data_IF_833654351683
#
_entry.id   IF_833654351683
#
_cell.length_a   1.000
_cell.length_b   1.000
_cell.length_c   1.000
_cell.angle_alpha   90.00
_cell.angle_beta   90.00
_cell.angle_gamma   90.00
#
_symmetry.space_group_name_H-M   'P 1'
#
loop_
_entity.id
_entity.type
_entity.pdbx_description
1 polymer ?
#
# COMPACT_ATOMS: atom_id res chain seq x y z
N UNK A 1 -15.09 12.35 20.32
CA UNK A 1 -16.32 12.93 19.97
C UNK A 1 -17.12 13.70 20.34
N UNK A 2 -17.65 13.55 21.71
CA UNK A 2 -18.69 14.32 22.48
C UNK A 2 -18.25 15.86 22.80
N UNK A 3 -17.31 16.23 22.70
CA UNK A 3 -16.89 17.98 22.77
C UNK A 3 -17.41 18.69 20.99
N UNK A 4 -17.43 18.07 20.37
CA UNK A 4 -17.60 18.53 18.70
C UNK A 4 -19.29 18.26 19.00
N UNK A 5 -19.88 18.00 19.38
CA UNK A 5 -21.71 17.74 19.05
C UNK A 5 -21.97 19.05 20.22
N UNK A 6 -21.41 19.12 21.89
CA UNK A 6 -21.26 20.27 22.09
C UNK A 6 -21.42 21.32 22.38
N UNK A 7 -20.30 21.83 20.89
CA UNK A 7 -19.70 22.66 20.65
C UNK A 7 -20.80 23.47 19.44
N UNK A 8 -21.35 22.42 18.89
CA UNK A 8 -22.51 22.60 18.18
C UNK A 8 -23.21 23.26 18.79
N UNK A 9 -24.24 22.11 19.40
CA UNK A 9 -25.06 22.76 20.31
C UNK A 9 -25.22 24.15 21.43
N UNK A 10 -23.78 24.17 21.62
CA UNK A 10 -23.78 25.38 22.19
C UNK A 10 -23.83 26.82 20.75
N UNK A 11 -23.13 26.27 19.66
CA UNK A 11 -23.47 27.32 18.70
C UNK A 11 -24.60 27.65 18.34
N UNK A 12 -25.64 26.60 18.30
CA UNK A 12 -27.02 26.68 17.96
C UNK A 12 -27.82 27.47 18.93
N UNK A 13 -27.68 27.66 20.58
CA UNK A 13 -27.89 28.09 21.63
C UNK A 13 -27.80 29.43 21.54
N UNK A 14 -26.16 29.84 20.93
CA UNK A 14 -26.21 30.97 20.84
C UNK A 14 -27.09 31.69 19.77
N UNK A 15 -27.17 31.37 18.56
CA UNK A 15 -27.54 31.96 17.14
C UNK A 15 -29.16 32.49 17.75
N UNK A 16 -29.38 31.42 18.98
CA UNK A 16 -30.98 31.26 19.25
C UNK A 16 -31.41 32.10 20.15
N UNK A 17 -30.42 32.40 21.11
CA UNK A 17 -30.55 33.71 21.71
C UNK A 17 -29.55 34.87 21.73
N UNK A 18 -28.67 35.42 20.42
CA UNK A 18 -29.09 36.46 19.69
C UNK A 18 -30.23 37.12 19.42
N UNK A 19 -30.03 38.12 19.66
CA UNK A 19 -32.03 39.25 19.09
C UNK A 19 -31.27 39.28 17.65
N UNK A 20 -31.51 38.42 16.77
CA UNK A 20 -31.11 38.25 15.75
C UNK A 20 -32.33 38.47 14.54
N UNK A 21 -32.63 39.20 13.61
CA UNK A 21 -33.70 39.63 12.87
C UNK A 21 -34.14 38.38 11.78
N UNK A 22 -35.05 37.56 12.47
CA UNK A 22 -34.99 36.70 11.14
C UNK A 22 -35.03 36.45 9.99
N UNK A 23 -35.45 37.65 9.34
CA UNK A 23 -35.79 38.16 7.98
C UNK A 23 -34.06 38.26 6.93
N UNK A 24 -33.26 38.45 7.68
CA UNK A 24 -31.72 39.11 7.46
C UNK A 24 -31.17 37.69 6.65
N UNK A 25 -30.91 38.09 5.18
CA UNK A 25 -29.86 36.77 4.85
C UNK A 25 -28.72 36.60 5.42
N UNK A 26 -27.93 37.40 6.56
CA UNK A 26 -26.44 36.72 7.25
C UNK A 26 -27.51 36.01 8.34
N UNK A 27 -28.56 36.43 8.94
CA UNK A 27 -29.19 35.70 9.58
C UNK A 27 -29.78 34.11 9.38
N UNK A 28 -30.33 33.67 8.07
CA UNK A 28 -30.84 32.89 7.34
C UNK A 28 -29.34 31.91 6.52
N UNK A 29 -28.13 32.26 6.17
CA UNK A 29 -27.13 31.94 6.24
C UNK A 29 -26.25 31.16 7.66
N UNK A 30 -26.77 32.24 8.79
CA UNK A 30 -26.14 31.40 9.89
C UNK A 30 -26.62 30.45 10.31
N UNK A 31 -28.14 30.06 10.21
CA UNK A 31 -28.55 29.49 10.50
C UNK A 31 -28.35 27.46 9.80
N UNK A 32 -28.52 28.09 8.80
CA UNK A 32 -28.02 26.94 7.94
C UNK A 32 -26.45 26.73 7.86
N UNK A 33 -25.36 27.61 8.47
CA UNK A 33 -24.34 26.53 8.68
C UNK A 33 -23.98 26.24 9.90
N UNK A 34 -25.46 26.36 11.14
CA UNK A 34 -25.11 25.63 12.44
C UNK A 34 -26.05 24.29 12.53
N UNK A 35 -26.84 24.19 10.99
CA UNK A 35 -27.91 23.18 10.94
C UNK A 35 -26.62 22.14 10.02
N UNK A 36 -25.88 22.67 9.30
CA UNK A 36 -24.97 21.80 8.33
C UNK A 36 -23.92 21.33 9.16
N UNK A 37 -23.46 22.10 10.60
CA UNK A 37 -22.63 21.70 11.22
C UNK A 37 -23.18 20.59 12.45
N UNK A 38 -24.86 20.60 12.65
CA UNK A 38 -24.98 19.73 13.49
C UNK A 38 -24.88 18.52 12.71
N UNK A 39 -25.51 18.23 11.35
CA UNK A 39 -25.04 16.96 10.69
C UNK A 39 -24.14 16.58 10.48
N UNK A 40 -22.87 17.07 10.22
CA UNK A 40 -21.43 17.33 10.26
C UNK A 40 -21.76 16.13 11.75
N UNK A 41 -21.89 17.04 13.12
CA UNK A 41 -21.55 16.55 14.43
C UNK A 41 -22.33 14.91 14.52
N UNK A 42 -23.20 15.13 13.89
CA UNK A 42 -24.03 13.56 13.91
C UNK A 42 -22.97 12.64 12.83
N UNK A 43 -22.79 12.83 11.57
CA UNK A 43 -22.13 11.90 10.70
C UNK A 43 -21.20 11.14 11.47
N UNK A 44 -20.00 12.53 12.24
CA UNK A 44 -19.01 12.00 12.52
C UNK A 44 -19.04 11.15 13.82
N UNK A 45 -20.43 11.51 14.48
CA UNK A 45 -20.53 10.39 15.71
C UNK A 45 -20.85 9.09 15.51
N UNK A 46 -21.65 9.09 13.99
CA UNK A 46 -22.15 7.21 13.63
C UNK A 46 -20.82 7.05 13.37
N UNK A 47 -19.50 8.06 13.03
CA UNK A 47 -18.51 7.22 11.88
C UNK A 47 -17.44 6.71 13.39
N UNK A 48 -17.76 7.22 14.73
CA UNK A 48 -17.12 6.81 15.29
C UNK A 48 -17.60 5.68 16.16
N UNK A 49 -18.44 5.49 16.17
CA UNK A 49 -19.15 3.99 16.84
C UNK A 49 -18.86 2.66 15.65
N UNK A 50 -19.33 3.06 14.60
CA UNK A 50 -18.65 2.09 13.08
C UNK A 50 -17.03 1.86 13.58
N UNK A 51 -16.25 2.78 13.17
CA UNK A 51 -15.00 2.85 13.95
C UNK A 51 -14.74 1.76 15.32
N UNK A 52 -15.45 1.83 16.26
CA UNK A 52 -15.20 1.53 17.95
C UNK A 52 -15.77 -0.25 17.56
N UNK A 53 -16.90 -0.41 16.37
CA UNK A 53 -17.22 -1.81 16.02
C UNK A 53 -16.32 -2.62 15.14
N UNK A 54 -15.34 -1.53 14.18
CA UNK A 54 -14.71 -2.02 13.42
C UNK A 54 -13.68 -2.31 14.18
N UNK A 55 -12.98 -2.21 15.33
CA UNK A 55 -11.71 -2.09 16.09
C UNK A 55 -12.26 -3.74 17.31
N UNK A 56 -12.88 -3.86 17.99
CA UNK A 56 -14.05 -5.13 18.20
C UNK A 56 -13.55 -6.22 16.83
N UNK A 57 -13.92 -5.99 16.17
CA UNK A 57 -13.67 -7.04 14.84
C UNK A 57 -12.31 -7.37 14.51
N UNK A 58 -11.60 -6.52 14.53
CA UNK A 58 -10.36 -6.61 13.99
C UNK A 58 -9.28 -7.44 15.70
N UNK A 59 -9.56 -7.08 16.85
CA UNK A 59 -9.44 -7.62 18.06
C UNK A 59 -9.90 -9.68 17.67
N UNK A 60 -11.15 -9.58 17.49
CA UNK A 60 -11.98 -11.22 17.17
C UNK A 60 -11.43 -11.42 16.21
N UNK A 61 -10.34 -11.12 15.26
CA UNK A 61 -9.76 -11.98 14.38
C UNK A 61 -8.40 -11.87 14.46
N UNK A 62 -7.75 -10.98 15.63
CA UNK A 62 -6.26 -11.29 15.83
C UNK A 62 -6.38 -12.57 16.89
N UNK A 63 -7.63 -12.56 17.69
CA UNK A 63 -7.62 -13.29 18.46
C UNK A 63 -7.84 -14.95 17.71
N UNK A 64 -8.86 -14.84 16.58
CA UNK A 64 -9.05 -16.14 15.55
C UNK A 64 -7.68 -16.80 15.36
N UNK A 65 -6.42 -15.99 14.96
CA UNK A 65 -5.36 -15.87 14.34
C UNK A 65 -4.36 -16.53 14.77
N UNK A 66 -4.65 -16.07 16.61
CA UNK A 66 -3.54 -16.46 17.62
C UNK A 66 -3.71 -18.07 17.68
N UNK A 67 -5.11 -18.20 17.71
CA UNK A 67 -5.49 -19.41 17.95
C UNK A 67 -5.45 -20.22 17.00
N UNK A 68 -5.08 -20.10 15.51
CA UNK A 68 -5.05 -20.44 14.65
C UNK A 68 -3.71 -21.18 15.01
N UNK A 69 -2.00 -19.80 15.22
CA UNK A 69 -0.80 -20.04 15.13
C UNK A 69 -0.57 -21.01 16.22
N UNK A 70 -1.31 -20.90 17.53
CA UNK A 70 -1.01 -22.29 18.60
C UNK A 70 -1.15 -23.19 17.99
N UNK A 71 -2.40 -24.23 17.06
CA UNK A 71 -3.24 -24.65 16.78
C UNK A 71 -1.68 -25.41 15.85
N UNK A 72 -1.48 -24.71 14.88
CA UNK A 72 -0.72 -24.88 13.67
C UNK A 72 0.66 -25.09 14.03
N UNK A 73 1.57 -24.31 15.17
CA UNK A 73 2.80 -24.17 14.83
C UNK A 73 3.39 -25.02 16.77
N UNK A 74 2.53 -24.63 17.87
CA UNK A 74 2.65 -25.18 18.72
C UNK A 74 1.93 -26.72 18.84
N UNK A 75 1.36 -27.47 17.79
CA UNK A 75 1.33 -28.59 17.79
C UNK A 75 2.46 -29.82 17.04
N UNK A 76 3.34 -29.09 16.77
CA UNK A 76 4.46 -29.80 16.06
C UNK A 76 5.78 -29.52 17.19
N UNK A 77 5.65 -29.24 18.31
CA UNK A 77 6.82 -28.85 19.05
C UNK A 77 6.84 -30.06 20.42
N UNK A 78 5.87 -30.72 20.56
CA UNK A 78 6.15 -32.30 21.16
C UNK A 78 6.60 -33.24 20.28
N UNK A 79 7.12 -33.35 19.73
CA UNK A 79 8.30 -34.75 18.50
C UNK A 79 9.07 -33.86 17.99
N UNK A 80 9.95 -32.48 18.69
CA UNK A 80 11.62 -33.04 18.70
C UNK A 80 12.83 -32.44 19.67
N UNK A 81 12.36 -33.03 20.55
CA UNK A 81 13.38 -33.41 21.50
C UNK A 81 13.87 -34.86 21.84
N UNK A 82 14.18 -35.76 20.46
CA UNK A 82 15.14 -36.84 20.51
C UNK A 82 15.44 -36.86 19.46
N UNK A 83 16.20 -36.41 18.61
CA UNK A 83 17.15 -36.66 17.50
C UNK A 83 18.61 -36.63 17.99
N UNK A 84 19.42 -37.73 18.80
CA UNK A 84 20.44 -37.70 18.59
C UNK A 84 21.61 -37.72 17.25
N UNK A 85 22.94 -37.49 18.13
CA UNK A 85 24.19 -37.21 17.72
C UNK A 85 24.71 -38.27 16.97
N UNK A 86 24.51 -38.11 15.85
CA UNK A 86 25.21 -39.05 14.55
C UNK A 86 24.71 -38.50 13.00
N UNK A 87 25.97 -37.40 12.92
CA UNK A 87 27.15 -37.90 11.77
C UNK A 87 26.06 -37.81 10.53
N UNK A 88 25.44 -37.53 9.92
CA UNK A 88 25.30 -37.52 8.21
C UNK A 88 25.71 -36.20 7.85
N UNK A 89 26.56 -36.23 7.30
CA UNK A 89 27.09 -34.78 6.01
C UNK A 89 26.43 -35.60 4.86
N UNK A 90 24.90 -34.98 4.48
CA UNK A 90 24.17 -34.99 3.72
C UNK A 90 23.88 -33.51 3.56
N UNK A 91 24.30 -33.21 2.06
CA UNK A 91 24.11 -32.06 1.32
C UNK A 91 22.44 -31.73 1.33
N UNK A 92 22.27 -31.14 2.01
CA UNK A 92 21.01 -29.62 1.48
C UNK A 92 21.45 -29.21 -0.14
N UNK A 93 21.41 -29.92 -0.92
CA UNK A 93 21.29 -29.42 -2.36
C UNK A 93 19.37 -28.87 -2.15
N UNK A 94 19.45 -27.40 -1.60
CA UNK A 94 18.66 -26.37 -1.98
C UNK A 94 18.44 -26.26 -3.45
N UNK A 95 18.09 -27.12 -4.05
CA UNK A 95 16.97 -26.75 -5.11
C UNK A 95 15.90 -25.90 -5.31
N UNK A 96 16.09 -24.89 -4.62
CA UNK A 96 15.01 -23.56 -4.54
C UNK A 96 15.98 -23.11 -6.16
N UNK A 97 15.00 -23.40 -7.40
CA UNK A 97 15.64 -23.10 -8.96
C UNK A 97 15.68 -21.45 -8.60
N UNK A 98 16.92 -21.07 -9.15
CA UNK A 98 17.48 -19.79 -9.38
C UNK A 98 16.07 -19.20 -10.06
N UNK A 99 15.60 -17.87 -9.50
CA UNK A 99 14.89 -17.19 -10.10
C UNK A 99 15.34 -16.02 -10.48
N UNK A 100 15.07 -14.86 -11.49
CA UNK A 100 15.79 -13.77 -12.18
C UNK A 100 14.91 -12.76 -11.82
N UNK A 101 15.04 -11.83 -11.62
CA UNK A 101 13.99 -10.52 -11.61
C UNK A 101 14.60 -9.32 -12.53
N UNK A 102 13.89 -8.65 -13.10
CA UNK A 102 14.24 -7.53 -14.01
C UNK A 102 13.25 -6.85 -14.04
N UNK A 103 13.23 -5.57 -13.62
CA UNK A 103 12.37 -4.30 -13.82
C UNK A 103 11.90 -4.18 -15.48
N UNK A 104 10.85 -4.03 -15.67
CA UNK A 104 10.59 -3.67 -17.14
C UNK A 104 10.70 -2.49 -17.55
N UNK A 105 11.44 -1.36 -18.80
CA UNK A 105 11.72 -0.33 -19.08
C UNK A 105 10.53 0.62 -19.52
N UNK A 106 9.32 -0.16 -19.95
CA UNK A 106 8.13 1.01 -20.31
C UNK A 106 7.13 1.01 -19.19
N UNK A 107 6.92 -0.17 -18.69
CA UNK A 107 6.06 -0.13 -17.33
C UNK A 107 6.35 -0.02 -15.70
N UNK A 108 7.60 -0.09 -15.69
CA UNK A 108 8.30 -0.28 -14.35
C UNK A 108 7.81 -1.47 -13.34
N UNK A 109 7.00 -2.46 -14.13
CA UNK A 109 6.93 -4.01 -13.21
C UNK A 109 7.79 -4.19 -13.16
N UNK A 110 8.21 -5.12 -12.09
CA UNK A 110 8.98 -6.27 -11.89
C UNK A 110 8.65 -7.43 -12.75
N UNK A 111 9.08 -8.24 -13.70
CA UNK A 111 9.25 -9.43 -14.24
C UNK A 111 10.53 -10.71 -13.50
N UNK A 112 9.72 -11.47 -13.06
CA UNK A 112 10.62 -12.72 -12.52
C UNK A 112 10.43 -13.86 -13.57
N UNK A 113 11.40 -14.19 -13.78
CA UNK A 113 11.53 -15.89 -14.86
C UNK A 113 12.78 -16.59 -14.18
N UNK A 114 12.79 -18.07 -14.71
CA UNK A 114 14.01 -18.96 -14.41
C UNK A 114 15.63 -18.95 -14.81
N UNK A 115 16.32 -18.88 -14.01
CA UNK A 115 17.62 -18.53 -14.88
C UNK A 115 18.08 -19.42 -15.60
N UNK A 116 16.98 -20.85 -15.59
CA UNK A 116 17.92 -21.87 -16.54
C UNK A 116 17.50 -21.14 -17.91
N UNK A 117 16.97 -19.71 -18.12
CA UNK A 117 16.39 -19.42 -19.59
C UNK A 117 17.76 -18.32 -19.81
N UNK A 118 18.70 -18.83 -19.33
CA UNK A 118 20.28 -17.46 -19.30
C UNK A 118 21.11 -18.97 -19.52
N UNK A 119 20.83 -20.27 -19.93
CA UNK A 119 21.70 -21.07 -20.30
C UNK A 119 21.35 -21.88 -21.33
N UNK A 120 20.27 -21.96 -21.52
CA UNK A 120 19.37 -22.25 -22.57
C UNK A 120 19.96 -21.85 -24.03
N UNK A 121 19.97 -23.46 -24.98
CA UNK A 121 20.52 -23.34 -26.02
C UNK A 121 19.57 -22.14 -27.28
N UNK A 122 18.74 -22.16 -26.87
CA UNK A 122 17.80 -21.79 -27.84
C UNK A 122 18.02 -19.99 -27.69
N UNK A 123 17.50 -18.89 -28.63
CA UNK A 123 17.22 -17.52 -28.01
C UNK A 123 16.18 -17.24 -27.56
N UNK A 124 15.95 -17.16 -26.24
CA UNK A 124 14.69 -16.99 -25.82
C UNK A 124 14.33 -15.63 -25.19
N UNK A 125 13.25 -15.22 -25.76
CA UNK A 125 13.06 -13.68 -25.55
C UNK A 125 11.98 -13.34 -24.56
N UNK A 126 12.60 -13.11 -23.10
CA UNK A 126 11.33 -12.92 -21.94
C UNK A 126 10.34 -11.36 -22.02
N UNK A 127 9.64 -11.45 -22.38
CA UNK A 127 8.52 -9.97 -22.27
C UNK A 127 7.44 -10.22 -20.99
N UNK A 128 7.36 -8.63 -21.08
CA UNK A 128 6.61 -8.41 -19.91
C UNK A 128 5.15 -8.47 -19.93
N UNK A 129 4.42 -9.66 -18.83
CA UNK A 129 3.11 -9.21 -19.55
C UNK A 129 2.49 -8.30 -19.21
N UNK A 130 2.69 -7.65 -18.65
CA UNK A 130 1.72 -6.24 -18.50
C UNK A 130 2.05 -4.85 -19.93
N UNK A 131 3.03 -4.96 -20.61
CA UNK A 131 2.97 -4.11 -21.84
C UNK A 131 3.67 -4.78 -22.65
N UNK A 132 3.97 -6.23 -23.11
CA UNK A 132 4.47 -6.89 -23.93
C UNK A 132 5.64 -6.76 -24.34
N UNK A 133 6.30 -6.08 -23.70
CA UNK A 133 7.73 -5.43 -24.08
C UNK A 133 8.72 -6.32 -23.69
N UNK A 134 9.86 -6.30 -24.39
CA UNK A 134 10.93 -7.73 -24.37
C UNK A 134 11.62 -6.93 -23.16
N UNK A 135 11.95 -8.00 -21.98
CA UNK A 135 12.90 -7.35 -21.12
C UNK A 135 14.30 -7.52 -21.05
N UNK A 136 13.98 -9.28 -21.56
CA UNK A 136 15.77 -10.03 -21.79
C UNK A 136 15.44 -10.62 -22.85
N UNK A 137 16.77 -10.77 -23.19
CA UNK A 137 16.72 -11.99 -24.65
C UNK A 137 18.26 -12.73 -24.42
N UNK A 138 18.35 -14.18 -24.24
CA UNK A 138 19.36 -14.94 -24.10
C UNK A 138 19.91 -15.11 -25.32
N UNK A 139 21.18 -14.04 -25.46
CA UNK A 139 22.00 -14.52 -26.83
C UNK A 139 23.02 -14.36 -26.52
N UNK A 140 24.47 -15.46 -26.85
CA UNK A 140 25.51 -15.41 -26.39
C UNK A 140 26.39 -14.29 -27.69
N UNK A 141 26.16 -13.15 -27.67
CA UNK A 141 27.33 -12.53 -28.25
C UNK A 141 26.29 -11.06 -27.90
N UNK A 142 26.70 -9.92 -27.11
CA UNK A 142 26.87 -8.42 -27.36
C UNK A 142 25.73 -7.63 -28.37
N UNK A 143 24.70 -7.07 -27.08
CA UNK A 143 23.77 -6.13 -27.64
C UNK A 143 23.88 -5.34 -25.92
N UNK A 144 24.31 -3.75 -26.02
CA UNK A 144 24.27 -3.55 -24.89
C UNK A 144 23.34 -2.45 -25.19
N UNK A 145 22.01 -2.42 -24.05
CA UNK A 145 20.89 -1.00 -23.99
C UNK A 145 21.49 -0.04 -22.82
N UNK A 146 22.52 0.67 -23.61
CA UNK A 146 23.09 2.01 -23.07
C UNK A 146 21.81 2.93 -23.18
N UNK A 147 21.11 3.49 -21.76
CA UNK A 147 20.35 4.35 -22.01
C UNK A 147 20.86 6.03 -22.68
N UNK A 148 20.54 6.30 -24.13
CA UNK A 148 21.18 7.67 -24.76
C UNK A 148 20.57 8.62 -23.69
N UNK A 149 21.52 9.89 -22.80
CA UNK A 149 21.14 10.43 -22.29
C UNK A 149 22.33 11.76 -22.92
N UNK A 150 21.02 12.30 -24.04
CA UNK A 150 21.95 13.63 -24.47
C UNK A 150 21.75 14.66 -23.66
N UNK A 151 22.55 15.20 -23.25
CA UNK A 151 22.36 16.53 -22.46
C UNK A 151 22.93 17.63 -23.63
N UNK A 152 22.42 17.79 -24.13
CA UNK A 152 22.51 19.62 -24.50
C UNK A 152 22.50 20.50 -23.94
N UNK A 153 23.10 20.88 -22.97
CA UNK A 153 23.28 22.14 -22.49
C UNK A 153 23.79 23.42 -23.47
N UNK A 154 22.64 23.77 -24.78
CA UNK A 154 23.01 24.74 -25.18
C UNK A 154 22.88 26.02 -24.64
N UNK A 155 23.44 26.82 -24.19
CA UNK A 155 23.61 28.39 -23.94
C UNK A 155 23.21 28.90 -25.13
N UNK A 156 22.58 30.26 -24.98
CA UNK A 156 22.91 31.41 -25.21
C UNK A 156 23.33 32.53 -24.44
N UNK A 157 24.57 32.55 -24.83
CA UNK A 157 24.97 34.02 -24.19
C UNK A 157 23.72 35.42 -25.52
N UNK A 158 23.20 36.12 -24.91
CA UNK A 158 23.03 37.33 -25.92
C UNK A 158 23.23 38.53 -24.69
N UNK A 159 24.19 39.52 -24.62
CA UNK A 159 24.92 40.46 -23.91
C UNK A 159 23.75 41.39 -24.59
N UNK A 160 23.94 42.20 -24.65
CA UNK A 160 23.38 43.79 -25.08
C UNK A 160 21.60 44.43 -24.74
N UNK A 161 21.46 45.11 -23.75
CA UNK A 161 20.85 46.35 -24.41
C UNK A 161 19.83 46.78 -23.31
#
# INVERSE_FOLDING_TARGET
>A
MKDVRKKVAYLKGLVDGMDLNPESKETRLLKEIVDVLEQMAEALHDLHEDYEELEDYLESIDEDLYDLEDEVYDGEDEYEDEYDDEDDEEDEDDEEGDYIEVECPKCHEIVCFDADVLDDEDVVEVTCPNCETVVFINEEGEASAKPKGEKEKNSPDTDDI
#
